data_IF_721455001607
#
_entry.id   IF_721455001607
#
_cell.length_a   1.000
_cell.length_b   1.000
_cell.length_c   1.000
_cell.angle_alpha   90.00
_cell.angle_beta   90.00
_cell.angle_gamma   90.00
#
_symmetry.space_group_name_H-M   'P 1'
#
loop_
_entity.id
_entity.type
_entity.pdbx_description
1 polymer ?
#
# COMPACT_ATOMS: atom_id res chain seq x y z
N UNK A 1 4.47 7.49 16.84
CA UNK A 1 3.23 7.52 17.78
C UNK A 1 2.01 7.84 16.51
N UNK A 2 2.03 8.90 15.49
CA UNK A 2 1.07 9.72 14.33
C UNK A 2 0.60 8.19 13.68
N UNK A 3 1.73 7.50 12.82
CA UNK A 3 1.50 6.37 11.97
C UNK A 3 0.55 5.41 12.59
N UNK A 4 0.53 4.88 14.11
CA UNK A 4 0.03 3.53 14.81
C UNK A 4 -1.08 4.06 15.02
N UNK A 5 -1.63 5.52 15.11
CA UNK A 5 -2.96 5.43 15.38
C UNK A 5 -3.82 5.66 14.07
N UNK A 6 -3.38 6.29 13.19
CA UNK A 6 -3.32 6.10 11.68
C UNK A 6 -4.24 4.78 11.15
N UNK A 7 -3.30 3.52 11.58
CA UNK A 7 -3.64 2.49 10.90
C UNK A 7 -4.12 1.34 12.15
N UNK A 8 -4.70 1.63 13.41
CA UNK A 8 -5.43 1.21 13.94
C UNK A 8 -6.94 2.12 14.03
N UNK A 9 -6.87 3.46 13.28
CA UNK A 9 -8.32 4.09 12.82
C UNK A 9 -8.66 3.74 11.42
N UNK A 10 -8.03 3.27 10.56
CA UNK A 10 -7.98 2.30 9.22
C UNK A 10 -8.66 1.30 9.02
N UNK A 11 -7.99 0.27 10.33
CA UNK A 11 -8.27 -0.93 10.40
C UNK A 11 -9.70 -1.03 11.37
N UNK A 12 -10.24 0.14 12.33
CA UNK A 12 -11.23 0.23 12.83
C UNK A 12 -12.50 0.84 12.40
N UNK A 13 -12.02 1.57 10.50
CA UNK A 13 -13.07 1.59 9.82
C UNK A 13 -13.06 0.87 9.17
N UNK A 14 -12.45 -0.15 8.55
CA UNK A 14 -12.79 -1.00 7.62
C UNK A 14 -13.79 -2.07 8.51
N UNK A 15 -13.45 -2.35 9.88
CA UNK A 15 -14.16 -3.41 10.54
C UNK A 15 -15.53 -2.90 10.57
N UNK A 16 -16.18 -1.78 11.14
CA UNK A 16 -16.86 -0.32 10.85
C UNK A 16 -17.68 -0.83 9.75
N UNK A 17 -16.75 -0.92 8.19
CA UNK A 17 -17.42 -1.24 7.23
C UNK A 17 -18.32 -2.50 6.74
N UNK A 18 -17.54 -3.69 7.75
CA UNK A 18 -17.66 -5.10 7.18
C UNK A 18 -18.74 -5.37 8.44
N UNK A 19 -18.59 -4.80 9.28
CA UNK A 19 -19.86 -5.00 10.42
C UNK A 19 -21.21 -4.30 10.05
N UNK A 20 -20.79 -3.06 9.26
CA UNK A 20 -22.52 -2.38 8.88
C UNK A 20 -22.66 -3.16 7.72
N UNK A 21 -21.80 -3.91 6.98
CA UNK A 21 -22.51 -4.52 5.19
C UNK A 21 -23.14 -5.75 6.04
N UNK A 22 -22.73 -6.42 6.82
CA UNK A 22 -22.97 -7.99 7.70
C UNK A 22 -24.73 -7.51 8.54
N UNK A 23 -24.84 -5.92 8.99
CA UNK A 23 -25.69 -5.70 9.46
C UNK A 23 -26.53 -5.01 9.11
N UNK A 24 -26.59 -5.39 7.20
CA UNK A 24 -27.40 -4.44 6.46
C UNK A 24 -27.79 -2.27 7.05
N UNK A 25 -26.85 -2.32 7.53
CA UNK A 25 -26.28 -0.64 7.77
C UNK A 25 -26.08 0.30 6.62
N UNK A 26 -26.49 1.28 6.48
CA UNK A 26 -26.59 2.59 6.13
C UNK A 26 -25.01 2.92 5.53
N UNK A 27 -24.58 3.57 4.98
CA UNK A 27 -23.27 4.64 4.95
C UNK A 27 -22.91 5.51 6.00
N UNK A 28 -24.06 5.98 6.57
CA UNK A 28 -24.03 6.89 7.73
C UNK A 28 -24.30 5.93 9.05
N UNK A 29 -24.86 4.73 9.07
CA UNK A 29 -24.82 4.15 10.09
C UNK A 29 -23.38 3.39 10.18
N UNK A 30 -22.73 2.99 8.99
CA UNK A 30 -20.94 2.59 9.70
C UNK A 30 -20.32 4.13 10.05
N UNK A 31 -20.98 5.07 9.92
CA UNK A 31 -20.00 6.31 10.07
C UNK A 31 -20.25 6.37 11.42
N UNK A 32 -21.26 6.42 12.42
CA UNK A 32 -22.08 5.86 13.60
C UNK A 32 -21.58 5.04 14.51
N UNK A 33 -21.21 3.65 13.65
CA UNK A 33 -20.24 2.98 14.58
C UNK A 33 -19.01 3.15 14.55
N UNK A 34 -18.55 3.62 13.46
CA UNK A 34 -17.35 3.81 13.42
C UNK A 34 -16.51 5.21 14.63
N UNK A 35 -17.69 6.23 14.76
CA UNK A 35 -17.78 6.97 15.70
C UNK A 35 -17.37 5.90 17.15
N UNK A 36 -18.51 5.69 17.00
CA UNK A 36 -18.70 5.00 18.35
C UNK A 36 -17.74 3.92 18.89
N UNK A 37 -17.42 3.71 18.13
CA UNK A 37 -15.88 2.59 18.46
C UNK A 37 -14.95 3.12 18.74
N UNK A 38 -14.65 4.05 17.81
CA UNK A 38 -13.20 5.30 17.94
C UNK A 38 -13.19 5.77 19.54
N UNK A 39 -14.57 6.21 19.70
CA UNK A 39 -14.67 6.99 20.95
C UNK A 39 -14.35 5.89 22.25
N UNK A 40 -14.78 4.98 22.21
CA UNK A 40 -14.41 3.92 23.27
C UNK A 40 -13.40 3.42 23.12
N UNK A 41 -12.37 3.35 21.78
CA UNK A 41 -11.05 2.80 21.79
C UNK A 41 -10.26 4.09 22.03
N UNK A 42 -10.25 5.73 21.72
CA UNK A 42 -9.76 6.51 22.68
C UNK A 42 -9.44 6.41 24.19
N UNK A 43 -11.14 5.84 24.70
CA UNK A 43 -11.45 5.81 26.05
C UNK A 43 -10.73 4.88 26.55
N UNK A 44 -10.35 3.91 26.07
CA UNK A 44 -9.54 2.44 26.42
C UNK A 44 -8.18 3.00 26.42
N UNK A 45 -7.77 3.81 25.68
CA UNK A 45 -6.43 3.76 25.34
C UNK A 45 -5.71 4.82 26.28
N UNK A 46 -6.74 5.51 26.31
CA UNK A 46 -6.31 7.10 27.19
C UNK A 46 -6.28 6.42 29.05
N UNK A 47 -7.75 5.93 29.42
CA UNK A 47 -7.36 4.52 30.46
C UNK A 47 -6.05 3.70 30.56
N UNK A 48 -5.67 3.08 29.93
CA UNK A 48 -4.59 2.38 29.92
C UNK A 48 -2.97 3.30 29.68
N UNK A 49 -3.04 4.22 29.08
CA UNK A 49 -1.50 4.78 28.66
C UNK A 49 -1.79 5.60 30.18
N UNK A 50 -2.91 6.04 30.98
CA UNK A 50 -2.94 6.99 32.64
C UNK A 50 -2.44 6.34 33.30
N UNK A 51 -1.93 4.53 33.09
CA UNK A 51 -1.61 3.94 34.06
C UNK A 51 -0.43 3.11 33.87
N UNK A 52 0.57 3.42 32.47
CA UNK A 52 1.78 3.02 32.59
C UNK A 52 2.54 3.97 31.73
N UNK A 53 2.86 5.40 32.56
CA UNK A 53 3.14 6.65 32.52
C UNK A 53 5.00 6.59 32.33
N UNK A 54 5.27 6.09 31.63
CA UNK A 54 7.09 6.02 31.85
C UNK A 54 7.62 6.33 30.00
N UNK A 55 6.54 6.71 29.37
CA UNK A 55 6.82 7.48 27.68
C UNK A 55 7.82 8.27 27.94
N UNK A 56 9.14 7.61 27.47
CA UNK A 56 10.45 8.19 27.13
C UNK A 56 10.38 8.77 25.36
N UNK A 57 9.99 9.72 25.43
CA UNK A 57 10.04 10.34 23.64
C UNK A 57 11.12 10.77 23.44
N UNK A 58 11.60 9.87 22.56
CA UNK A 58 12.91 10.52 22.04
C UNK A 58 12.44 11.17 20.98
N UNK A 59 13.23 12.54 21.55
CA UNK A 59 12.85 13.68 20.71
C UNK A 59 13.39 13.17 19.51
N UNK A 60 13.27 13.98 18.06
CA UNK A 60 13.91 13.97 16.88
C UNK A 60 14.91 15.03 17.86
N UNK A 61 15.90 15.21 17.14
CA UNK A 61 17.11 16.25 16.89
C UNK A 61 16.71 17.31 15.59
N UNK A 62 16.60 18.53 15.50
CA UNK A 62 16.40 19.61 15.03
C UNK A 62 16.68 19.33 13.67
N UNK A 63 17.81 18.87 13.18
CA UNK A 63 18.35 18.14 11.43
C UNK A 63 17.50 17.04 11.32
N UNK A 64 17.07 16.07 11.94
CA UNK A 64 16.10 15.10 11.46
C UNK A 64 14.60 15.52 11.25
N UNK A 65 13.85 16.67 12.19
CA UNK A 65 12.78 16.79 12.31
C UNK A 65 12.66 17.56 10.64
N UNK A 66 13.86 18.66 10.40
CA UNK A 66 14.30 19.32 9.58
C UNK A 66 13.96 17.98 7.65
N UNK A 67 14.65 16.64 7.97
CA UNK A 67 14.45 15.83 6.87
C UNK A 67 13.50 15.12 6.80
N UNK A 68 13.01 14.88 7.88
CA UNK A 68 11.37 14.14 8.32
C UNK A 68 10.54 15.00 7.26
N UNK A 69 10.25 16.43 8.10
CA UNK A 69 9.49 17.08 7.35
C UNK A 69 9.39 17.63 6.59
N UNK A 70 10.59 17.74 5.30
CA UNK A 70 10.71 17.98 4.29
C UNK A 70 10.56 16.80 3.33
N UNK A 71 10.67 15.50 3.47
CA UNK A 71 10.74 14.44 2.97
C UNK A 71 8.45 13.53 2.81
N UNK A 72 8.04 14.29 4.18
CA UNK A 72 6.42 14.12 4.40
C UNK A 72 6.54 15.64 3.28
N UNK A 73 6.25 16.59 3.23
CA UNK A 73 5.73 17.72 2.73
C UNK A 73 6.12 17.30 0.95
N UNK A 74 7.34 16.70 0.98
CA UNK A 74 7.88 16.52 -0.96
C UNK A 74 7.07 15.22 -1.44
N UNK A 75 6.30 14.32 -0.52
CA UNK A 75 5.51 13.30 -0.42
C UNK A 75 3.70 13.53 -0.90
N UNK A 76 3.88 14.67 -0.11
CA UNK A 76 2.09 15.76 -0.17
C UNK A 76 2.16 16.19 -1.51
N UNK A 77 2.99 17.23 -1.68
CA UNK A 77 3.38 18.36 -3.34
C UNK A 77 3.12 17.40 -4.67
N UNK A 78 4.11 15.82 -4.30
CA UNK A 78 4.31 15.22 -5.21
C UNK A 78 2.74 14.49 -5.55
N UNK A 79 2.24 13.90 -4.93
CA UNK A 79 0.71 13.26 -4.61
C UNK A 79 -0.22 14.30 -4.95
N UNK A 80 -0.36 15.50 -5.09
CA UNK A 80 -1.46 16.55 -5.46
C UNK A 80 -0.89 17.34 -6.70
N UNK A 81 0.30 17.26 -6.98
CA UNK A 81 0.53 17.54 -8.23
C UNK A 81 0.69 16.75 -9.21
N UNK A 82 0.91 15.19 -9.31
CA UNK A 82 1.26 14.69 -10.32
C UNK A 82 -0.50 14.14 -11.23
N UNK A 83 -0.59 14.46 -11.67
CA UNK A 83 -2.02 14.28 -12.50
C UNK A 83 -1.95 13.21 -13.92
N UNK A 84 -2.36 11.88 -12.76
CA UNK A 84 -2.41 10.80 -14.12
C UNK A 84 -3.97 10.31 -13.71
N UNK A 85 -4.87 10.89 -14.95
CA UNK A 85 -5.89 10.14 -15.43
C UNK A 85 -6.18 8.66 -15.19
N UNK A 86 -7.16 7.78 -14.68
CA UNK A 86 -6.82 6.69 -14.55
C UNK A 86 -8.05 5.99 -14.86
N UNK A 87 -8.33 4.90 -16.03
CA UNK A 87 -9.67 3.94 -16.26
C UNK A 87 -10.20 3.82 -15.35
N UNK A 88 -9.66 2.80 -14.35
CA UNK A 88 -9.95 2.75 -13.01
C UNK A 88 -11.55 4.01 -12.40
N UNK A 89 -11.04 4.64 -12.44
CA UNK A 89 -12.01 5.65 -11.97
C UNK A 89 -13.17 5.29 -12.23
N UNK A 90 -13.86 4.70 -13.65
CA UNK A 90 -14.98 5.09 -14.00
C UNK A 90 -16.09 4.04 -12.92
N UNK A 91 -14.67 2.99 -12.25
CA UNK A 91 -15.34 2.21 -11.71
C UNK A 91 -15.68 2.56 -9.93
N UNK A 92 -14.34 2.96 -9.83
CA UNK A 92 -14.16 3.27 -8.22
C UNK A 92 -14.80 4.85 -7.33
N UNK A 93 -14.65 6.19 -8.58
CA UNK A 93 -15.58 7.06 -8.27
C UNK A 93 -16.93 6.80 -9.02
N UNK A 94 -17.42 6.22 -9.26
CA UNK A 94 -18.63 6.03 -9.71
C UNK A 94 -19.22 5.49 -7.89
N UNK A 95 -18.24 4.29 -7.36
CA UNK A 95 -18.61 3.66 -6.30
C UNK A 95 -18.85 4.47 -5.17
N UNK A 96 -17.80 5.69 -5.34
CA UNK A 96 -18.24 6.74 -3.80
C UNK A 96 -19.30 7.78 -4.34
N UNK A 97 -19.54 7.69 -5.31
CA UNK A 97 -21.12 8.53 -5.79
C UNK A 97 -21.66 7.93 -5.24
N UNK A 98 -22.12 6.62 -5.65
CA UNK A 98 -23.16 5.56 -5.00
C UNK A 98 -23.29 5.57 -3.85
N UNK A 99 -21.89 5.61 -2.88
CA UNK A 99 -22.14 6.09 -1.44
C UNK A 99 -22.87 6.96 -0.59
N UNK A 100 -22.37 8.32 -1.83
CA UNK A 100 -22.80 9.84 -1.24
C UNK A 100 -24.65 9.74 -1.76
N UNK A 101 -25.12 8.90 -2.53
CA UNK A 101 -26.80 9.32 -3.08
C UNK A 101 -27.26 8.63 -2.52
N UNK A 102 -26.65 7.41 -1.76
CA UNK A 102 -27.43 6.10 -0.72
C UNK A 102 -27.19 6.22 0.27
N UNK A 103 -26.73 7.26 1.11
CA UNK A 103 -25.90 7.17 2.31
C UNK A 103 -27.19 6.45 3.29
N UNK A 104 -27.81 7.27 2.96
CA UNK A 104 -29.20 6.39 4.27
C UNK A 104 -29.86 5.13 3.63
N UNK A 105 -29.89 4.85 2.66
CA UNK A 105 -30.13 3.46 2.39
C UNK A 105 -28.98 2.29 2.61
N UNK A 106 -29.37 0.59 3.09
CA UNK A 106 -28.30 -0.02 3.11
C UNK A 106 -27.49 -0.52 2.22
N UNK A 107 -26.29 -0.80 2.56
CA UNK A 107 -24.85 -1.14 1.55
C UNK A 107 -25.47 -2.28 0.84
N UNK A 108 -25.75 -2.97 1.20
CA UNK A 108 -26.46 -4.56 0.48
C UNK A 108 -26.99 -4.51 -0.86
N UNK A 109 -27.64 -3.05 -0.69
CA UNK A 109 -29.08 -2.40 -1.67
C UNK A 109 -27.84 -1.97 -2.88
N UNK A 110 -26.81 -1.55 -2.57
CA UNK A 110 -25.88 -0.61 -3.48
C UNK A 110 -25.73 -2.08 -4.69
N UNK A 111 -25.68 -1.09 -5.89
CA UNK A 111 -25.22 -1.76 -7.33
C UNK A 111 -24.07 -2.48 -7.45
N UNK A 112 -23.16 -1.58 -7.08
CA UNK A 112 -21.78 -1.59 -6.68
C UNK A 112 -21.46 -2.85 -5.84
N UNK A 113 -21.93 -3.48 -4.70
CA UNK A 113 -21.79 -4.47 -3.49
C UNK A 113 -22.65 -5.68 -4.81
N UNK A 114 -23.33 -5.17 -5.37
CA UNK A 114 -24.20 -6.22 -5.64
C UNK A 114 -23.09 -6.90 -7.11
N UNK A 115 -21.90 -6.62 -7.21
CA UNK A 115 -20.70 -6.97 -7.83
C UNK A 115 -19.60 -7.26 -7.41
N UNK A 116 -20.27 -8.64 -5.78
CA UNK A 116 -19.50 -9.06 -5.18
C UNK A 116 -17.84 -8.67 -4.42
N UNK A 117 -17.30 -7.44 -5.64
CA UNK A 117 -15.81 -7.56 -5.20
C UNK A 117 -15.39 -6.16 -4.10
N UNK A 118 -16.66 -5.55 -3.89
CA UNK A 118 -16.74 -3.92 -4.17
C UNK A 118 -16.94 -4.27 -2.38
N UNK A 119 -17.66 -4.61 -1.76
CA UNK A 119 -18.35 -4.91 -0.46
C UNK A 119 -17.33 -4.62 0.94
N UNK A 120 -16.24 -4.83 0.60
CA UNK A 120 -15.31 -4.85 1.43
C UNK A 120 -13.79 -3.82 1.13
N UNK A 121 -14.27 -3.32 -0.15
CA UNK A 121 -13.76 -2.22 -0.38
C UNK A 121 -13.72 -0.81 0.67
N UNK A 122 -13.65 -0.71 1.87
CA UNK A 122 -14.34 0.51 2.35
C UNK A 122 -13.36 1.51 1.52
N UNK A 123 -12.29 1.73 1.24
CA UNK A 123 -11.88 3.15 0.62
C UNK A 123 -12.78 4.10 0.29
N UNK A 124 -13.42 3.75 -1.16
CA UNK A 124 -14.39 4.38 -1.56
C UNK A 124 -15.25 5.15 -0.70
N UNK A 125 -16.02 3.87 0.10
CA UNK A 125 -16.49 4.95 1.19
C UNK A 125 -16.10 5.49 2.10
N UNK A 126 -14.87 5.60 2.57
CA UNK A 126 -14.15 6.84 3.11
C UNK A 126 -13.93 8.23 2.68
N UNK A 127 -13.84 8.10 0.71
CA UNK A 127 -13.60 9.51 0.94
C UNK A 127 -15.17 9.69 0.84
N UNK A 128 -16.04 9.53 0.53
CA UNK A 128 -17.28 9.46 0.06
C UNK A 128 -17.92 9.75 1.86
N UNK A 129 -17.41 9.49 2.81
CA UNK A 129 -17.91 9.54 4.06
C UNK A 129 -17.34 11.34 4.76
N UNK A 130 -15.69 11.16 3.75
CA UNK A 130 -14.85 12.60 4.18
C UNK A 130 -15.80 13.64 3.55
N UNK A 131 -16.26 13.51 1.98
CA UNK A 131 -17.09 14.32 1.60
C UNK A 131 -18.23 15.46 2.04
N UNK A 132 -19.24 14.21 2.51
CA UNK A 132 -20.19 14.40 3.21
C UNK A 132 -20.09 14.84 4.41
N UNK A 133 -19.30 14.37 5.49
CA UNK A 133 -18.42 15.02 6.48
C UNK A 133 -18.43 16.80 6.56
N UNK A 134 -17.71 17.00 5.95
CA UNK A 134 -17.00 18.44 5.32
C UNK A 134 -17.71 19.04 4.60
N UNK A 135 -18.63 18.64 4.00
CA UNK A 135 -19.68 19.41 3.12
C UNK A 135 -18.57 20.03 2.06
N UNK A 136 -17.82 19.11 0.85
CA UNK A 136 -16.46 19.58 0.61
C UNK A 136 -17.10 19.07 -0.73
N UNK A 137 -16.62 19.16 -2.37
CA UNK A 137 -17.11 18.42 -3.36
C UNK A 137 -16.37 17.01 -3.25
N UNK A 138 -17.18 15.76 -3.89
CA UNK A 138 -16.19 14.97 -3.96
C UNK A 138 -14.77 14.35 -4.48
N UNK A 139 -14.80 15.46 -5.63
CA UNK A 139 -13.38 15.44 -6.50
C UNK A 139 -12.11 15.77 -5.44
N UNK A 140 -12.52 16.41 -4.37
CA UNK A 140 -11.51 17.01 -3.77
C UNK A 140 -11.27 16.13 -2.29
N UNK A 141 -12.27 15.51 -2.14
CA UNK A 141 -11.74 14.29 -0.82
C UNK A 141 -11.27 12.91 -1.95
N UNK A 142 -11.36 12.79 -3.25
CA UNK A 142 -11.19 11.84 -3.70
C UNK A 142 -9.71 11.60 -4.44
N UNK A 143 -9.56 12.85 -4.88
CA UNK A 143 -7.96 13.38 -5.16
C UNK A 143 -7.11 13.83 -4.74
N UNK A 144 -7.46 15.12 -4.03
CA UNK A 144 -6.15 16.02 -2.90
C UNK A 144 -6.39 15.64 -1.53
N UNK A 145 -7.24 15.64 -0.99
CA UNK A 145 -7.44 15.12 0.82
C UNK A 145 -7.01 14.02 0.78
N UNK A 146 -8.14 13.18 0.72
CA UNK A 146 -7.47 11.84 1.25
C UNK A 146 -6.27 11.10 0.76
N UNK A 147 -6.09 11.35 -0.56
CA UNK A 147 -4.70 11.00 -1.30
C UNK A 147 -3.45 12.08 -0.44
N UNK A 148 -3.36 13.04 0.09
CA UNK A 148 -2.62 13.60 0.46
C UNK A 148 -1.95 13.12 1.94
N UNK A 149 -3.46 13.16 2.45
CA UNK A 149 -3.30 12.60 3.92
C UNK A 149 -2.43 11.14 4.05
N UNK A 150 -3.34 10.09 3.15
CA UNK A 150 -2.29 8.82 2.84
C UNK A 150 -0.73 9.13 2.60
N UNK A 151 -0.42 9.75 1.69
CA UNK A 151 1.41 10.41 1.57
C UNK A 151 2.20 10.55 2.19
N UNK A 152 1.47 11.00 3.48
CA UNK A 152 2.02 11.48 4.87
C UNK A 152 2.49 10.07 5.49
N UNK A 153 1.47 9.11 5.22
CA UNK A 153 1.80 7.73 6.01
C UNK A 153 2.50 7.07 5.02
N UNK A 154 2.28 7.06 3.81
CA UNK A 154 2.96 6.44 3.24
C UNK A 154 5.13 6.80 3.45
N UNK A 155 5.12 8.54 3.56
CA UNK A 155 6.40 8.79 3.57
C UNK A 155 6.86 8.43 5.43
N UNK A 156 6.07 8.54 6.09
CA UNK A 156 6.27 8.27 7.40
C UNK A 156 6.72 6.75 7.48
N UNK A 157 6.09 5.59 7.11
CA UNK A 157 6.27 3.95 7.28
C UNK A 157 7.89 3.76 6.93
N UNK A 158 7.62 4.26 5.27
CA UNK A 158 9.08 4.15 4.65
C UNK A 158 10.56 4.57 5.53
N UNK A 159 10.44 6.08 6.27
CA UNK A 159 11.01 6.36 6.76
C UNK A 159 11.61 5.37 8.18
N UNK A 160 10.08 4.93 8.91
CA UNK A 160 10.41 4.28 9.96
C UNK A 160 11.31 2.72 9.65
N UNK A 161 10.99 2.29 8.21
CA UNK A 161 11.53 1.13 7.87
C UNK A 161 13.05 1.39 7.40
N UNK A 162 13.28 2.29 6.56
CA UNK A 162 14.80 2.34 6.40
C UNK A 162 15.44 2.86 7.71
N UNK A 163 14.66 3.51 8.94
CA UNK A 163 15.81 3.64 10.48
C UNK A 163 15.63 2.32 11.08
N UNK A 164 14.70 1.26 10.43
CA UNK A 164 14.99 0.23 11.37
C UNK A 164 15.71 -0.89 10.61
N UNK A 165 16.29 -0.73 9.65
CA UNK A 165 16.91 -1.11 9.27
C UNK A 165 18.74 -0.70 8.57
N UNK A 166 18.47 0.87 8.50
CA UNK A 166 19.82 0.94 7.84
C UNK A 166 20.70 2.16 8.78
N UNK A 167 19.67 2.43 9.68
CA UNK A 167 19.67 3.48 10.74
C UNK A 167 19.92 4.57 10.33
N UNK A 168 21.38 5.24 10.49
CA UNK A 168 21.74 6.43 10.08
C UNK A 168 21.57 6.87 8.49
N UNK A 169 21.81 5.81 7.70
CA UNK A 169 21.64 5.97 6.33
C UNK A 169 20.16 6.34 5.70
N UNK A 170 19.23 6.25 6.45
CA UNK A 170 17.80 6.40 6.12
C UNK A 170 17.40 7.54 4.96
N UNK A 171 18.35 8.78 4.95
CA UNK A 171 18.20 9.95 4.21
C UNK A 171 18.31 9.46 2.89
N UNK A 172 19.51 9.28 2.93
CA UNK A 172 19.89 8.49 1.42
C UNK A 172 18.68 7.11 0.40
N UNK A 173 18.74 6.90 1.27
CA UNK A 173 17.65 5.81 1.23
C UNK A 173 16.34 6.28 1.05
N UNK A 174 16.02 7.49 1.54
CA UNK A 174 14.56 8.21 0.91
C UNK A 174 14.89 9.26 0.08
N UNK A 175 15.70 9.68 -0.23
CA UNK A 175 16.32 10.19 -1.36
C UNK A 175 15.92 9.12 -2.49
N UNK A 176 16.20 7.92 -2.59
CA UNK A 176 16.66 7.10 -3.58
C UNK A 176 15.37 6.59 -3.93
N UNK A 177 14.96 6.18 -2.71
CA UNK A 177 12.96 6.11 -2.61
C UNK A 177 11.99 6.79 -3.50
N UNK A 178 12.23 8.27 -3.15
CA UNK A 178 11.42 9.07 -4.10
C UNK A 178 12.40 9.30 -5.91
N UNK A 179 13.19 8.76 -6.00
CA UNK A 179 13.90 9.06 -7.39
C UNK A 179 13.41 7.65 -7.91
N UNK A 180 13.32 6.25 -7.18
CA UNK A 180 12.25 5.44 -7.78
C UNK A 180 10.87 5.54 -8.18
N UNK A 181 10.02 6.38 -7.25
CA UNK A 181 8.71 6.76 -7.17
C UNK A 181 8.66 8.17 -8.49
N UNK A 182 9.16 8.69 -8.95
CA UNK A 182 9.45 9.68 -9.74
C UNK A 182 9.99 8.95 -11.37
N UNK A 183 10.66 7.91 -11.46
CA UNK A 183 11.71 7.63 -12.67
C UNK A 183 11.16 6.12 -13.01
N UNK A 184 10.79 5.34 -11.88
CA UNK A 184 10.68 3.73 -12.41
C UNK A 184 9.36 3.72 -13.06
N UNK A 185 8.63 4.09 -14.22
CA UNK A 185 6.80 4.32 -14.94
C UNK A 185 7.51 3.25 -16.09
N UNK A 186 8.36 2.40 -16.59
CA UNK A 186 8.59 1.55 -17.53
C UNK A 186 7.10 0.78 -17.94
N UNK A 187 6.69 0.22 -16.70
CA UNK A 187 5.38 -0.25 -17.00
C UNK A 187 3.96 0.03 -16.19
N UNK A 188 3.03 0.08 -16.53
CA UNK A 188 2.00 0.79 -15.63
C UNK A 188 1.55 -0.20 -14.39
N UNK A 189 1.98 -1.14 -14.26
CA UNK A 189 1.94 -2.30 -12.76
C UNK A 189 3.22 -2.04 -11.98
N UNK A 190 4.39 -1.12 -12.18
CA UNK A 190 5.40 -1.00 -11.44
C UNK A 190 4.74 -0.58 -9.92
N UNK A 191 5.65 -0.77 -8.80
CA UNK A 191 5.45 -0.08 -7.90
C UNK A 191 5.02 1.54 -7.24
N UNK A 192 6.48 1.93 -8.28
CA UNK A 192 6.19 3.28 -8.49
C UNK A 192 4.41 4.12 -9.29
N UNK A 193 4.24 2.99 -10.21
CA UNK A 193 2.72 3.43 -10.70
C UNK A 193 1.74 3.46 -9.74
N UNK A 194 1.93 2.74 -9.06
CA UNK A 194 0.96 1.96 -7.38
C UNK A 194 1.26 2.86 -6.76
N UNK A 195 2.28 3.83 -6.72
CA UNK A 195 3.02 4.62 -5.46
C UNK A 195 2.07 5.72 -5.56
N UNK A 196 2.56 7.71 -5.12
CA UNK A 196 2.28 8.78 -4.54
C UNK A 196 1.44 8.75 -5.76
N UNK A 197 1.83 9.14 -7.49
CA UNK A 197 0.76 9.39 -8.31
C UNK A 197 -0.52 8.72 -8.32
N UNK A 198 -1.06 7.81 -7.75
CA UNK A 198 -2.05 6.89 -7.71
C UNK A 198 -2.96 6.70 -6.36
N UNK A 199 -2.26 7.35 -5.74
CA UNK A 199 -3.06 7.26 -4.18
C UNK A 199 -4.45 7.11 -3.97
N UNK A 200 -4.72 8.37 -4.82
CA UNK A 200 -6.39 7.83 -4.74
C UNK A 200 -7.13 6.68 -5.16
N UNK A 201 -6.27 5.51 -5.27
CA UNK A 201 -6.84 4.25 -5.72
C UNK A 201 -6.69 3.54 -4.06
N UNK A 202 -7.44 2.24 -3.79
CA UNK A 202 -7.43 1.76 -2.40
C UNK A 202 -6.15 0.58 -2.60
N UNK A 203 -5.85 -0.02 -4.05
CA UNK A 203 -4.62 -0.97 -4.30
C UNK A 203 -3.56 -0.13 -3.97
N UNK A 204 -3.04 1.03 -4.65
CA UNK A 204 -1.98 2.42 -4.59
C UNK A 204 -1.73 2.07 -2.99
N UNK A 205 -2.37 2.57 -2.17
CA UNK A 205 -2.12 2.50 -0.70
C UNK A 205 -2.06 1.31 -0.50
N UNK A 206 -2.85 0.34 -0.96
CA UNK A 206 -2.41 -1.20 0.49
C UNK A 206 -0.83 -1.20 -0.49
N UNK A 207 -0.20 -1.57 -1.88
CA UNK A 207 1.37 -1.77 -2.18
C UNK A 207 1.98 -0.67 -1.15
N UNK A 208 1.85 0.96 -1.49
CA UNK A 208 2.49 2.05 -0.80
C UNK A 208 3.12 2.16 0.76
N UNK A 209 1.63 1.88 1.32
CA UNK A 209 1.74 1.93 2.69
C UNK A 209 1.13 0.69 3.32
N UNK A 210 0.44 -0.27 3.61
CA UNK A 210 -0.03 -1.78 4.07
C UNK A 210 1.11 -2.70 3.98
N UNK A 211 1.71 -2.96 2.66
CA UNK A 211 2.56 -3.91 2.72
C UNK A 211 3.77 -3.39 3.41
N UNK A 212 4.25 -2.14 3.36
CA UNK A 212 5.76 -1.68 4.00
C UNK A 212 5.40 -1.62 5.61
N UNK A 213 3.66 -1.32 6.55
CA UNK A 213 3.63 -1.56 7.33
C UNK A 213 3.75 -2.78 8.14
N UNK A 214 3.01 -3.81 7.30
CA UNK A 214 2.97 -4.75 7.63
C UNK A 214 4.35 -5.51 7.91
N UNK A 215 5.11 -5.50 6.96
CA UNK A 215 6.66 -5.54 7.08
C UNK A 215 7.51 -4.98 8.33
N UNK A 216 7.13 -3.51 8.76
CA UNK A 216 7.61 -2.72 9.75
C UNK A 216 7.12 -3.29 11.25
N UNK A 217 5.89 -3.36 11.19
CA UNK A 217 5.50 -4.20 12.49
C UNK A 217 5.73 -5.62 12.75
N UNK A 218 6.01 -6.58 11.95
CA UNK A 218 6.30 -7.54 12.08
C UNK A 218 7.79 -8.04 12.56
N UNK A 219 8.61 -7.13 11.78
CA UNK A 219 9.64 -7.09 12.62
C UNK A 219 10.02 -6.23 13.46
N UNK A 220 9.18 -5.01 13.63
CA UNK A 220 9.50 -4.71 15.31
C UNK A 220 8.50 -5.79 16.32
N UNK A 221 7.70 -6.38 15.59
CA UNK A 221 7.38 -7.33 16.57
C UNK A 221 8.80 -8.38 17.04
N UNK A 222 8.71 -8.96 15.79
CA UNK A 222 10.30 -9.71 16.22
C UNK A 222 11.31 -9.35 16.57
N UNK A 223 11.48 -7.97 16.93
CA UNK A 223 12.84 -7.70 17.22
C UNK A 223 12.26 -7.15 18.91
N UNK A 224 10.85 -6.89 19.49
CA UNK A 224 10.89 -6.70 20.88
C UNK A 224 9.82 -7.58 21.37
N UNK A 225 9.24 -8.28 20.54
CA UNK A 225 7.82 -9.17 21.44
C UNK A 225 7.00 -7.85 22.55
N UNK A 226 6.79 -7.18 21.63
CA UNK A 226 5.61 -6.19 22.54
C UNK A 226 4.31 -6.44 21.85
N UNK A 227 3.64 -6.87 22.27
CA UNK A 227 2.00 -6.98 22.01
C UNK A 227 1.55 -6.00 20.91
N UNK A 228 1.24 -4.17 21.48
CA UNK A 228 1.49 -3.46 20.60
C UNK A 228 1.77 -3.53 19.09
N UNK A 229 2.33 -4.09 19.05
CA UNK A 229 2.91 -4.18 17.11
C UNK A 229 2.39 -5.43 16.81
N UNK A 230 1.80 -6.33 17.70
CA UNK A 230 1.43 -7.73 16.91
C UNK A 230 0.13 -7.17 16.89
N UNK A 231 -0.77 -6.09 17.70
CA UNK A 231 -1.88 -5.25 17.75
C UNK A 231 -2.25 -4.29 16.47
N UNK A 232 -1.12 -4.03 15.76
CA UNK A 232 -1.12 -2.80 14.78
C UNK A 232 -0.38 -3.44 13.66
N UNK A 233 0.05 -4.83 13.80
CA UNK A 233 -0.06 -5.59 12.39
C UNK A 233 -1.53 -6.43 11.93
N UNK A 234 -1.80 -6.39 12.90
CA UNK A 234 -3.44 -7.29 13.35
C UNK A 234 -4.59 -5.53 12.01
N UNK A 235 -4.42 -5.00 12.63
CA UNK A 235 -4.78 -3.63 12.50
C UNK A 235 -4.37 -3.42 10.91
N UNK A 236 -3.41 -3.92 10.44
CA UNK A 236 -2.82 -3.71 8.87
C UNK A 236 -3.56 -4.48 7.90
N UNK A 237 -3.54 -5.57 8.78
CA UNK A 237 -4.25 -7.02 7.77
C UNK A 237 -5.63 -6.22 7.03
N UNK A 238 -6.39 -6.08 8.80
CA UNK A 238 -8.26 -5.37 8.20
C UNK A 238 -7.89 -4.25 7.60
N UNK A 239 -6.67 -3.29 8.05
CA UNK A 239 -6.99 -1.79 7.01
C UNK A 239 -6.55 -2.53 5.14
N UNK A 240 -5.75 -3.23 5.00
CA UNK A 240 -5.14 -3.54 4.09
C UNK A 240 -6.96 -4.53 2.92
N UNK A 241 -7.52 -5.11 3.51
CA UNK A 241 -8.78 -5.57 3.27
C UNK A 241 -10.02 -4.07 3.15
N UNK A 242 -10.04 -3.49 3.17
CA UNK A 242 -11.13 -2.13 3.25
C UNK A 242 -9.85 -1.40 1.94
N UNK A 243 -8.62 -1.67 2.04
CA UNK A 243 -8.20 -0.83 0.94
C UNK A 243 -8.27 -1.41 -0.19
N UNK A 244 -8.26 -2.67 -0.38
CA UNK A 244 -8.21 -3.78 -1.79
C UNK A 244 -8.67 -4.91 -1.25
N UNK A 245 -9.73 -6.05 -2.55
CA UNK A 245 -9.94 -7.16 -1.85
C UNK A 245 -8.66 -8.05 -2.27
N UNK A 246 -7.78 -7.61 -2.75
CA UNK A 246 -6.58 -8.44 -3.21
C UNK A 246 -5.82 -8.82 -2.31
N UNK A 247 -5.92 -7.63 -1.04
CA UNK A 247 -5.39 -7.92 0.42
C UNK A 247 -5.24 -9.29 1.05
N UNK A 248 -6.47 -9.83 0.46
CA UNK A 248 -7.41 -11.04 1.33
C UNK A 248 -6.28 -12.07 0.52
N UNK A 249 -5.20 -12.17 -0.19
CA UNK A 249 -4.63 -13.18 -0.67
C UNK A 249 -2.87 -12.21 -0.65
N UNK A 250 -2.96 -11.21 -0.67
CA UNK A 250 -1.48 -10.75 -0.88
C UNK A 250 -0.94 -10.87 0.76
N UNK A 251 -1.68 -10.59 1.59
CA UNK A 251 -1.40 -10.09 2.78
C UNK A 251 -1.45 -11.51 3.93
N UNK A 252 -2.10 -12.80 3.51
CA UNK A 252 -1.90 -14.14 3.71
C UNK A 252 -0.38 -14.44 3.59
N UNK A 253 -0.34 -14.16 2.15
CA UNK A 253 0.97 -15.35 1.28
C UNK A 253 1.97 -14.20 2.28
N UNK A 254 2.06 -12.92 2.25
CA UNK A 254 3.53 -12.14 2.66
C UNK A 254 3.51 -12.75 4.56
N UNK A 255 2.49 -12.63 4.64
CA UNK A 255 2.55 -13.31 6.42
C UNK A 255 3.16 -14.39 6.25
N UNK A 256 2.18 -15.38 5.68
CA UNK A 256 2.74 -17.16 5.66
C UNK A 256 4.89 -16.61 5.29
N UNK A 257 5.36 -16.30 4.25
CA UNK A 257 6.43 -15.69 3.70
C UNK A 257 7.45 -15.35 4.93
N UNK A 258 7.26 -14.56 5.33
CA UNK A 258 7.94 -13.65 6.72
C UNK A 258 7.99 -14.60 7.78
N UNK A 259 6.27 -15.03 8.25
CA UNK A 259 6.54 -16.67 9.32
C UNK A 259 7.45 -17.44 9.05
N UNK A 260 7.79 -18.23 8.32
CA UNK A 260 8.60 -19.32 7.67
C UNK A 260 9.83 -18.11 7.88
N UNK A 261 10.03 -17.40 7.39
CA UNK A 261 11.71 -17.07 7.47
C UNK A 261 12.11 -16.19 8.99
N UNK A 262 11.01 -16.13 9.75
CA UNK A 262 11.23 -16.07 11.43
C UNK A 262 11.59 -17.58 11.91
N UNK A 263 10.66 -18.52 11.51
CA UNK A 263 10.65 -19.55 12.36
C UNK A 263 12.15 -19.99 12.60
N UNK A 264 13.14 -19.99 11.23
CA UNK A 264 14.95 -20.59 11.48
C UNK A 264 16.02 -19.36 12.07
N UNK A 265 15.00 -18.31 12.87
CA UNK A 265 15.70 -17.42 13.53
C UNK A 265 15.61 -17.63 15.19
N UNK A 266 14.68 -18.23 15.54
CA UNK A 266 14.10 -17.97 17.20
C UNK A 266 14.87 -19.40 17.58
N UNK A 267 15.49 -18.85 18.95
CA UNK A 267 15.36 -19.49 20.04
C UNK A 267 14.32 -20.43 20.40
N UNK A 268 14.90 -22.11 20.55
CA UNK A 268 13.50 -22.92 20.04
C UNK A 268 12.29 -23.49 21.27
N UNK A 269 12.17 -22.03 22.06
CA UNK A 269 11.06 -22.31 22.94
C UNK A 269 9.96 -21.43 23.23
N UNK A 270 9.81 -20.76 22.32
CA UNK A 270 8.48 -19.49 22.81
C UNK A 270 7.42 -20.17 21.65
N UNK A 271 6.23 -20.83 22.50
CA UNK A 271 5.13 -20.86 22.37
C UNK A 271 4.43 -20.43 22.21
N UNK A 272 4.54 -19.10 22.66
CA UNK A 272 3.88 -17.41 22.27
C UNK A 272 3.80 -17.47 20.73
N UNK A 273 4.79 -17.46 19.72
CA UNK A 273 4.85 -17.59 18.15
C UNK A 273 3.60 -18.55 17.62
N UNK A 274 3.89 -19.91 18.04
CA UNK A 274 3.33 -20.88 17.54
C UNK A 274 1.45 -20.26 17.89
N UNK A 275 1.22 -19.83 18.89
CA UNK A 275 -0.42 -19.21 18.74
C UNK A 275 -0.72 -18.18 17.90
N UNK A 276 0.53 -17.11 18.14
CA UNK A 276 0.67 -15.86 17.30
C UNK A 276 0.06 -16.61 15.52
N UNK A 277 0.93 -17.35 15.37
CA UNK A 277 0.93 -18.11 13.80
C UNK A 277 -0.64 -18.43 13.92
N UNK A 278 -1.00 -19.47 14.77
CA UNK A 278 -2.16 -19.86 14.69
C UNK A 278 -3.85 -19.15 14.66
N UNK A 279 -3.62 -18.15 15.28
CA UNK A 279 -5.19 -16.88 15.30
C UNK A 279 -4.66 -16.61 14.20
N UNK A 280 -3.09 -15.61 14.09
CA UNK A 280 -3.46 -15.17 12.39
C UNK A 280 -4.06 -15.88 11.31
N UNK A 281 -3.29 -16.91 11.43
CA UNK A 281 -3.37 -18.09 9.92
C UNK A 281 -5.03 -18.56 9.85
N UNK A 282 -5.62 -18.83 11.19
CA UNK A 282 -6.78 -19.32 11.18
C UNK A 282 -7.85 -17.92 10.92
N UNK A 283 -7.20 -16.83 11.54
CA UNK A 283 -8.49 -16.03 10.86
C UNK A 283 -8.02 -16.34 9.30
N UNK A 284 -6.77 -15.46 8.65
CA UNK A 284 -6.63 -15.80 7.67
C UNK A 284 -7.07 -17.13 6.30
N UNK A 285 -7.33 -18.33 6.77
CA UNK A 285 -7.94 -19.72 6.19
C UNK A 285 -9.53 -19.05 6.55
N UNK A 286 -9.89 -18.72 7.51
CA UNK A 286 -11.75 -18.27 7.80
C UNK A 286 -11.66 -17.56 6.89
N UNK A 287 -11.37 -16.35 6.70
CA UNK A 287 -11.65 -14.85 5.77
C UNK A 287 -11.33 -15.69 4.17
N UNK A 288 -9.99 -16.97 3.68
CA UNK A 288 -9.98 -17.29 2.97
C UNK A 288 -10.83 -18.29 2.09
N UNK A 289 -11.93 -19.09 3.52
CA UNK A 289 -12.95 -19.69 2.96
C UNK A 289 -14.09 -18.58 2.54
N UNK A 290 -14.68 -17.83 3.13
CA UNK A 290 -15.42 -16.80 2.58
C UNK A 290 -15.61 -16.40 1.28
N UNK A 291 -13.79 -16.13 0.91
CA UNK A 291 -13.03 -15.99 -0.44
C UNK A 291 -13.76 -17.10 -1.57
N UNK A 292 -13.98 -18.16 -1.20
CA UNK A 292 -14.50 -19.11 -2.68
C UNK A 292 -15.63 -19.26 -2.54
N UNK A 293 -16.25 -18.53 -1.49
CA UNK A 293 -18.30 -18.31 -1.52
C UNK A 293 -18.07 -16.75 -2.07
N UNK A 294 -17.38 -15.93 -1.98
CA UNK A 294 -17.36 -14.89 -2.49
C UNK A 294 -16.65 -14.06 -4.19
N UNK A 295 -15.91 -15.25 -4.54
CA UNK A 295 -14.87 -15.01 -6.43
C UNK A 295 -15.47 -15.48 -7.26
N UNK A 296 -16.50 -16.24 -6.49
CA UNK A 296 -16.88 -17.31 -7.78
C UNK A 296 -16.11 -18.11 -8.54
N UNK A 297 -14.58 -18.82 -8.26
CA UNK A 297 -13.62 -19.05 -8.75
C UNK A 297 -14.03 -19.69 -10.22
N UNK A 298 -13.65 -18.90 -11.15
CA UNK A 298 -12.99 -19.69 -12.50
C UNK A 298 -11.81 -20.05 -12.27
N UNK A 299 -11.33 -21.45 -12.30
CA UNK A 299 -10.75 -22.04 -12.19
C UNK A 299 -9.86 -22.06 -13.15
N UNK A 300 -9.99 -21.60 -14.26
CA UNK A 300 -9.63 -21.95 -16.05
C UNK A 300 -8.32 -21.02 -16.54
N UNK A 301 -8.61 -20.00 -16.54
CA UNK A 301 -8.11 -18.75 -16.66
C UNK A 301 -7.44 -17.73 -15.55
N UNK A 302 -6.34 -17.17 -16.18
CA UNK A 302 -5.23 -15.82 -15.79
C UNK A 302 -5.08 -15.01 -16.81
N UNK A 303 -4.97 -13.53 -15.64
CA UNK A 303 -4.81 -12.42 -16.64
C UNK A 303 -3.27 -11.92 -16.64
N UNK A 304 -2.83 -11.89 -18.00
CA UNK A 304 -1.88 -11.66 -18.52
C UNK A 304 -1.85 -10.60 -19.45
N UNK A 305 -0.27 -10.08 -19.53
CA UNK A 305 -0.14 -8.65 -20.43
C UNK A 305 -1.09 -9.01 -21.42
N UNK A 306 -1.25 -10.34 -22.28
CA UNK A 306 -1.99 -10.63 -23.59
C UNK A 306 -3.47 -10.48 -23.81
N UNK A 307 -4.46 -10.17 -22.02
CA UNK A 307 -5.68 -10.40 -21.52
C UNK A 307 -5.99 -11.66 -21.04
N UNK A 308 -6.75 -12.39 -21.08
CA UNK A 308 -7.22 -13.44 -20.09
C UNK A 308 -6.84 -14.52 -20.76
N UNK A 309 -5.84 -15.09 -20.69
CA UNK A 309 -5.36 -16.87 -20.75
C UNK A 309 -5.06 -17.97 -20.03
N UNK A 310 -5.60 -19.19 -20.29
CA UNK A 310 -5.11 -20.44 -20.10
C UNK A 310 -4.14 -20.87 -19.26
N UNK A 311 -2.74 -20.00 -19.48
CA UNK A 311 -1.63 -20.77 -18.85
C UNK A 311 -0.92 -19.08 -18.70
N UNK A 312 0.37 -19.26 -17.89
CA UNK A 312 1.11 -18.30 -17.97
C UNK A 312 2.25 -18.79 -17.56
N UNK A 313 3.92 -18.22 -17.59
CA UNK A 313 4.80 -18.08 -17.04
C UNK A 313 5.31 -16.93 -16.19
N UNK A 314 5.56 -17.47 -14.78
CA UNK A 314 6.65 -16.31 -13.67
C UNK A 314 7.39 -15.56 -14.40
N UNK A 315 7.82 -15.74 -15.23
CA UNK A 315 9.26 -14.86 -15.99
C UNK A 315 8.26 -13.53 -16.62
N UNK A 316 7.08 -14.44 -17.26
CA UNK A 316 5.77 -13.53 -17.63
C UNK A 316 5.35 -12.15 -16.81
N UNK A 317 4.72 -12.45 -15.57
CA UNK A 317 4.18 -12.45 -14.96
C UNK A 317 5.27 -11.31 -13.51
N UNK A 318 6.70 -11.45 -13.55
CA UNK A 318 7.53 -10.54 -13.11
C UNK A 318 7.80 -9.44 -14.04
N UNK A 319 8.53 -10.09 -15.34
CA UNK A 319 8.56 -8.70 -16.26
C UNK A 319 7.55 -7.95 -16.64
N UNK A 320 5.88 -8.33 -16.28
CA UNK A 320 4.91 -7.18 -16.73
C UNK A 320 4.55 -6.62 -15.41
N UNK A 321 5.44 -6.63 -14.16
CA UNK A 321 5.65 -5.56 -12.89
C UNK A 321 6.35 -4.72 -12.69
N UNK A 322 7.73 -5.57 -12.50
CA UNK A 322 8.90 -4.96 -12.48
C UNK A 322 9.58 -3.93 -13.86
N UNK A 323 8.89 -4.32 -15.16
CA UNK A 323 9.61 -4.57 -16.28
C UNK A 323 10.97 -5.28 -16.94
N UNK A 324 10.78 -5.66 -17.95
CA UNK A 324 11.91 -5.85 -18.56
C UNK A 324 13.20 -5.45 -18.75
N UNK A 325 13.39 -4.11 -18.83
CA UNK A 325 14.19 -3.10 -18.91
C UNK A 325 15.04 -2.78 -17.52
N UNK A 326 16.17 -2.59 -17.57
CA UNK A 326 17.20 -2.16 -16.96
C UNK A 326 16.49 -1.78 -15.18
N UNK A 327 15.96 -0.57 -15.46
CA UNK A 327 15.27 -0.57 -13.75
C UNK A 327 14.66 -1.78 -12.97
N UNK A 328 14.23 -2.83 -13.95
CA UNK A 328 12.95 -3.77 -13.60
C UNK A 328 14.45 -4.75 -13.11
N UNK A 329 15.35 -5.17 -13.43
CA UNK A 329 16.19 -6.21 -12.96
C UNK A 329 17.26 -5.31 -12.27
N UNK A 330 17.56 -4.09 -11.86
CA UNK A 330 18.08 -3.35 -10.86
C UNK A 330 17.18 -3.62 -9.45
N UNK A 331 16.25 -3.32 -9.93
CA UNK A 331 15.43 -3.50 -8.65
C UNK A 331 15.47 -4.63 -7.81
N UNK A 332 15.34 -6.02 -8.63
CA UNK A 332 15.19 -7.44 -8.83
C UNK A 332 16.63 -8.07 -7.84
N UNK A 333 17.79 -6.91 -8.54
CA UNK A 333 19.48 -7.25 -8.03
C UNK A 333 19.41 -6.87 -6.85
N UNK A 334 19.14 -5.47 -6.26
CA UNK A 334 18.85 -5.11 -5.56
C UNK A 334 18.10 -5.29 -4.21
N UNK A 335 17.01 -6.35 -4.83
CA UNK A 335 16.31 -7.01 -3.56
C UNK A 335 16.88 -8.41 -3.35
N UNK A 336 17.39 -9.21 -4.38
CA UNK A 336 18.70 -9.70 -3.93
C UNK A 336 19.46 -9.87 -3.05
N UNK A 337 20.29 -8.54 -3.24
CA UNK A 337 21.82 -8.24 -2.08
C UNK A 337 20.76 -7.53 -1.01
N UNK A 338 19.81 -7.04 -1.15
CA UNK A 338 19.55 -5.84 0.44
C UNK A 338 19.43 -6.84 1.44
N UNK A 339 19.57 -7.83 1.89
CA UNK A 339 20.30 -8.24 3.48
C UNK A 339 21.48 -8.36 3.65
N UNK A 340 22.72 -8.04 2.71
CA UNK A 340 23.93 -7.97 2.79
C UNK A 340 24.14 -6.52 3.85
N UNK A 341 22.75 -5.48 3.46
CA UNK A 341 23.16 -4.00 3.55
C UNK A 341 22.46 -3.71 5.10
N UNK A 342 21.18 -5.14 5.63
CA UNK A 342 20.86 -4.98 6.74
C UNK A 342 21.91 -4.68 7.69
N UNK A 343 21.71 -3.33 8.33
CA UNK A 343 22.59 -2.91 9.82
C UNK A 343 21.85 -3.46 10.89
N UNK A 344 20.63 -3.96 11.18
CA UNK A 344 20.00 -4.45 12.30
C UNK A 344 19.90 -5.76 12.37
N UNK A 345 20.63 -6.23 13.17
CA UNK A 345 21.43 -7.55 13.45
C UNK A 345 20.07 -8.53 13.52
N UNK A 346 19.14 -7.86 14.69
CA UNK A 346 18.16 -8.86 15.35
C UNK A 346 17.19 -9.04 14.30
N UNK A 347 16.90 -8.33 13.00
CA UNK A 347 16.01 -8.65 12.05
C UNK A 347 16.63 -9.33 10.53
N UNK A 348 17.67 -8.91 10.63
CA UNK A 348 18.79 -9.27 9.21
C UNK A 348 18.81 -10.82 8.59
N UNK A 349 18.44 -11.91 9.77
CA UNK A 349 18.02 -13.64 9.35
C UNK A 349 17.51 -13.59 8.88
N UNK A 350 16.15 -12.91 9.49
CA UNK A 350 14.65 -13.34 8.97
C UNK A 350 14.48 -12.06 7.47
N UNK A 351 14.96 -11.36 7.80
CA UNK A 351 15.26 -10.54 6.77
C UNK A 351 16.15 -11.26 5.30
N UNK A 352 16.45 -11.81 5.43
CA UNK A 352 17.75 -12.51 4.63
C UNK A 352 16.92 -14.22 3.96
N UNK A 353 16.23 -14.71 5.09
CA UNK A 353 15.45 -16.03 4.74
C UNK A 353 14.55 -15.40 3.93
N UNK A 354 13.56 -14.00 4.59
CA UNK A 354 12.68 -13.34 3.67
C UNK A 354 12.64 -13.19 1.92
N UNK A 355 13.83 -13.10 1.85
CA UNK A 355 14.15 -12.64 0.29
C UNK A 355 14.74 -13.71 -0.64
N UNK A 356 15.92 -15.14 0.27
CA UNK A 356 15.43 -16.16 -0.28
C UNK A 356 14.25 -17.18 -0.72
N UNK A 357 13.19 -16.94 0.28
CA UNK A 357 11.60 -17.12 -0.31
C UNK A 357 11.23 -16.77 -1.15
N UNK A 358 11.46 -15.41 -0.74
CA UNK A 358 10.54 -14.47 -2.48
C UNK A 358 11.53 -14.80 -3.37
N UNK A 359 12.53 -15.23 -3.59
CA UNK A 359 13.57 -16.03 -4.97
C UNK A 359 13.29 -16.80 -5.34
N UNK A 360 12.65 -18.04 -4.31
CA UNK A 360 12.37 -19.33 -4.58
C UNK A 360 10.88 -19.64 -5.18
N UNK A 361 10.06 -18.46 -4.72
CA UNK A 361 8.85 -18.13 -4.97
C UNK A 361 8.48 -17.72 -6.69
N UNK A 362 9.65 -16.63 -6.82
CA UNK A 362 10.29 -16.16 -8.20
C UNK A 362 10.64 -17.04 -9.06
N UNK A 363 11.60 -18.12 -8.72
CA UNK A 363 12.52 -18.75 -9.68
C UNK A 363 11.25 -20.49 -10.20
N UNK A 364 9.94 -20.60 -9.22
CA UNK A 364 9.26 -21.68 -9.70
C UNK A 364 8.76 -21.47 -10.77
N UNK A 365 8.32 -21.80 -11.89
CA UNK A 365 8.09 -21.45 -13.30
C UNK A 365 6.54 -21.14 -13.44
N UNK A 366 5.79 -22.32 -12.47
CA UNK A 366 4.53 -21.92 -12.44
C UNK A 366 3.58 -21.43 -11.00
N UNK A 367 4.28 -20.64 -9.81
CA UNK A 367 4.01 -19.89 -9.04
C UNK A 367 2.80 -19.04 -9.37
N UNK A 368 2.93 -18.09 -10.25
CA UNK A 368 1.83 -17.40 -10.75
C UNK A 368 0.81 -17.88 -11.01
N UNK A 369 1.10 -18.72 -11.86
CA UNK A 369 -0.27 -19.89 -12.72
C UNK A 369 -0.92 -20.12 -11.62
N UNK A 370 -0.15 -21.02 -10.29
CA UNK A 370 -1.09 -21.73 -9.24
C UNK A 370 -1.56 -20.59 -8.36
N UNK A 371 -1.07 -19.85 -8.02
CA UNK A 371 -1.86 -18.51 -7.09
C UNK A 371 -2.80 -17.67 -7.79
N UNK A 372 -3.12 -18.21 -8.87
CA UNK A 372 -4.15 -16.97 -9.89
C UNK A 372 -5.41 -18.29 -10.00
N UNK A 373 -4.67 -19.44 -10.67
CA UNK A 373 -5.81 -20.48 -10.63
C UNK A 373 -6.71 -20.87 -9.11
N UNK A 374 -5.89 -20.92 -8.34
CA UNK A 374 -6.36 -21.03 -6.62
C UNK A 374 -7.25 -19.83 -5.86
N UNK A 375 -6.84 -18.82 -6.42
CA UNK A 375 -7.59 -17.46 -5.80
C UNK A 375 -8.05 -16.68 -6.89
N UNK A 376 -7.60 -16.14 -7.93
CA UNK A 376 -8.41 -14.84 -8.65
C UNK A 376 -7.83 -14.82 -9.71
N UNK A 377 -8.01 -14.45 -11.20
CA UNK A 377 -7.53 -14.49 -12.10
C UNK A 377 -6.35 -13.02 -12.21
N UNK A 378 -6.45 -12.36 -11.46
CA UNK A 378 -5.49 -10.77 -11.73
C UNK A 378 -4.41 -11.25 -10.37
N UNK A 379 -4.47 -12.34 -9.38
CA UNK A 379 -3.72 -12.68 -8.56
C UNK A 379 -1.96 -13.10 -9.08
N UNK A 380 -2.35 -13.57 -10.10
CA UNK A 380 -0.81 -14.09 -11.14
C UNK A 380 0.47 -13.07 -11.11
N UNK A 381 -0.05 -11.43 -11.38
CA UNK A 381 1.17 -10.57 -10.79
C UNK A 381 1.06 -10.18 -9.37
N UNK A 382 -0.51 -9.83 -8.79
CA UNK A 382 -0.98 -8.91 -7.35
C UNK A 382 -0.02 -9.30 -6.37
N UNK A 383 0.25 -10.98 -6.58
CA UNK A 383 1.20 -11.60 -5.62
C UNK A 383 2.51 -10.79 -5.32
N UNK A 384 3.26 -10.54 -6.77
CA UNK A 384 4.67 -9.67 -6.45
C UNK A 384 4.49 -8.42 -5.86
N UNK A 385 3.19 -7.80 -5.03
CA UNK A 385 2.80 -6.47 -4.39
C UNK A 385 3.72 -6.76 -3.16
N UNK A 386 3.99 -8.22 -2.42
CA UNK A 386 4.24 -8.34 -1.21
C UNK A 386 5.87 -8.13 -1.47
N UNK A 387 6.60 -8.28 -2.49
CA UNK A 387 7.97 -8.21 -2.22
C UNK A 387 8.36 -6.23 -2.75
N UNK A 388 9.08 -6.15 -1.29
CA UNK A 388 8.91 -4.35 -1.54
C UNK A 388 10.14 -4.02 -2.27
N UNK A 389 10.18 -3.84 -3.38
CA UNK A 389 11.12 -3.88 -4.71
C UNK A 389 11.88 -2.10 -4.23
N UNK A 390 10.60 -1.11 -4.30
CA UNK A 390 11.44 0.28 -3.93
C UNK A 390 12.22 0.85 -2.30
N UNK A 391 11.96 -0.41 -1.60
CA UNK A 391 12.37 -0.50 -0.14
C UNK A 391 13.67 -0.97 -0.26
N UNK A 392 13.86 -2.16 -1.32
CA UNK A 392 14.78 -3.09 -0.83
C UNK A 392 15.89 -2.18 -1.70
N UNK A 393 16.01 -1.58 -3.10
CA UNK A 393 16.31 -0.54 -3.81
C UNK A 393 16.88 0.54 -2.47
N UNK A 394 16.14 0.83 -1.96
CA UNK A 394 16.62 1.98 -0.83
C UNK A 394 17.26 2.04 0.00
N UNK A 395 17.04 0.53 0.53
CA UNK A 395 18.18 -0.02 1.42
C UNK A 395 19.63 -0.32 0.66
N UNK A 396 20.09 -0.96 -0.48
CA UNK A 396 20.99 -1.01 -1.18
C UNK A 396 21.74 0.35 -1.59
N UNK A 397 20.79 1.03 -1.94
CA UNK A 397 21.72 2.97 -2.13
C UNK A 397 21.64 3.66 -1.10
N UNK A 398 20.77 3.52 -0.40
CA UNK A 398 21.18 4.73 1.32
C UNK A 398 22.49 3.77 1.48
N UNK A 399 22.81 2.97 1.67
CA UNK A 399 23.72 2.21 2.34
C UNK A 399 25.51 2.54 1.37
N UNK A 400 25.18 2.92 0.24
CA UNK A 400 26.55 2.97 -0.66
C UNK A 400 27.78 4.06 -0.67
N UNK A 401 26.78 5.43 -0.12
CA UNK A 401 27.69 6.38 0.62
C UNK A 401 28.89 6.03 2.07
N UNK A 402 28.26 5.18 2.39
CA UNK A 402 29.28 4.56 4.08
C UNK A 402 29.64 3.67 3.75
N UNK A 403 29.35 2.70 3.13
CA UNK A 403 30.26 1.37 2.99
C UNK A 403 31.42 1.55 2.00
N UNK A 404 31.06 2.32 0.52
CA UNK A 404 31.81 2.40 -0.23
C UNK A 404 32.73 3.66 0.36
N UNK A 405 33.17 3.78 1.71
CA UNK A 405 34.26 4.70 2.13
C UNK A 405 35.22 4.55 2.15
N UNK A 406 36.05 4.49 0.92
CA UNK A 406 37.26 4.16 0.57
C UNK A 406 37.63 5.42 0.40
N UNK A 407 38.37 6.52 0.94
CA UNK A 407 39.01 7.54 0.65
C UNK A 407 40.19 7.25 -0.52
N UNK A 408 40.28 7.39 -1.66
CA UNK A 408 41.77 7.51 -2.31
C UNK A 408 41.30 9.05 -2.49
N UNK A 409 42.67 9.69 -2.60
CA UNK A 409 42.89 11.12 -2.43
C UNK A 409 42.09 11.95 -1.31
N UNK A 410 41.35 11.82 -0.33
CA UNK A 410 40.85 12.63 0.62
C UNK A 410 39.24 12.71 -0.46
N UNK A 411 38.95 11.94 -1.42
CA UNK A 411 37.35 12.25 -2.04
C UNK A 411 36.76 11.32 -1.33
N UNK A 412 35.28 11.37 -1.28
CA UNK A 412 34.20 10.51 -0.93
C UNK A 412 34.13 9.77 -1.68
N UNK A 413 34.55 8.90 -1.94
CA UNK A 413 34.27 8.19 -4.03
C UNK A 413 32.59 7.67 -3.21
N UNK A 414 32.32 7.17 -2.39
CA UNK A 414 30.91 6.89 -2.07
C UNK A 414 29.32 7.72 -2.55
N UNK A 415 29.87 8.58 -2.18
CA UNK A 415 28.98 9.95 -2.74
C UNK A 415 29.08 9.72 -4.42
N UNK A 416 30.39 9.62 -4.62
CA UNK A 416 30.29 9.49 -6.07
C UNK A 416 29.28 8.72 -6.87
N UNK A 417 29.86 7.60 -6.72
CA UNK A 417 28.89 6.44 -6.51
C UNK A 417 27.56 5.95 -6.83
N UNK A 418 27.14 6.71 -5.66
CA UNK A 418 25.67 7.19 -5.67
C UNK A 418 25.32 7.90 -6.27
N UNK A 419 25.84 8.85 -7.01
CA UNK A 419 25.33 9.92 -7.49
C UNK A 419 25.50 9.14 -8.81
N UNK A 420 26.26 8.83 -9.41
CA UNK A 420 26.39 7.79 -10.51
C UNK A 420 25.03 7.19 -10.70
N UNK A 421 25.06 6.50 -10.36
CA UNK A 421 24.12 5.19 -9.85
C UNK A 421 22.99 5.54 -10.23
N UNK A 422 22.29 6.89 -9.49
CA UNK A 422 20.81 7.47 -9.21
C UNK A 422 20.93 8.26 -11.18
N UNK A 423 21.96 8.48 -11.40
CA UNK A 423 22.14 9.35 -12.78
C UNK A 423 21.78 8.14 -13.65
N UNK A 424 22.30 7.10 -14.26
CA UNK A 424 22.64 5.73 -14.66
C UNK A 424 20.91 5.42 -14.56
N UNK A 425 20.29 5.10 -13.58
CA UNK A 425 19.14 4.89 -13.31
C UNK A 425 17.62 5.82 -13.46
N UNK A 426 17.82 7.24 -13.31
CA UNK A 426 17.03 8.01 -14.20
C UNK A 426 17.21 8.03 -15.86
N UNK A 427 18.51 8.27 -16.43
CA UNK A 427 18.65 8.26 -17.63
C UNK A 427 18.43 6.63 -18.44
N UNK A 428 18.01 5.70 -17.71
CA UNK A 428 18.02 4.32 -18.45
C UNK A 428 16.88 3.85 -19.15
N UNK A 429 15.84 5.01 -19.12
CA UNK A 429 14.34 4.96 -19.88
C UNK A 429 13.79 5.93 -20.27
N UNK A 430 13.29 6.25 -21.59
CA UNK A 430 12.40 7.56 -21.65
C UNK A 430 10.92 7.33 -21.15
N UNK A 431 10.38 6.15 -20.53
CA UNK A 431 9.14 6.32 -19.83
C UNK A 431 9.26 6.08 -18.13
N UNK A 432 8.95 7.34 -18.11
CA UNK A 432 9.30 7.59 -16.32
C UNK A 432 7.65 7.94 -15.90
N UNK A 433 7.70 8.00 -14.52
CA UNK A 433 6.28 8.45 -13.74
C UNK A 433 6.05 9.69 -13.88
N UNK A 434 6.61 10.68 -14.27
CA UNK A 434 6.31 11.91 -14.39
C UNK A 434 6.15 12.11 -15.81
N UNK A 435 6.86 11.51 -17.03
CA UNK A 435 7.18 11.85 -18.83
C UNK A 435 4.91 11.43 -18.76
N UNK A 436 5.12 12.00 -19.95
CA UNK A 436 3.38 11.99 -20.86
C UNK A 436 3.22 10.71 -21.44
N UNK A 437 4.58 9.86 -21.60
CA UNK A 437 4.04 8.92 -21.94
C UNK A 437 3.81 7.68 -20.99
N UNK A 438 3.42 8.05 -19.47
CA UNK A 438 3.02 7.32 -18.40
C UNK A 438 1.29 7.84 -18.65
N UNK A 439 0.91 8.96 -19.22
CA UNK A 439 -0.20 9.80 -19.34
C UNK A 439 0.30 10.37 -18.03
N UNK A 440 1.11 11.07 -17.55
CA UNK A 440 0.91 11.68 -16.34
C UNK A 440 1.57 13.28 -16.33
N UNK A 441 1.04 14.24 -15.94
CA UNK A 441 1.56 15.61 -15.99
C UNK A 441 1.40 16.40 -14.78
N UNK A 442 2.81 16.86 -14.55
CA UNK A 442 2.86 18.02 -13.67
C UNK A 442 2.11 19.12 -13.90
N UNK A 443 1.66 19.42 -12.86
CA UNK A 443 0.88 20.98 -12.67
C UNK A 443 0.09 21.05 -11.13
N UNK A 444 -0.29 22.07 -10.89
CA UNK A 444 -0.67 22.61 -9.54
C UNK A 444 -1.68 21.36 -9.14
N UNK A 445 -2.51 21.08 -7.92
CA UNK A 445 -3.13 20.67 -7.49
C UNK A 445 -4.71 20.43 -8.04
N UNK A 446 -5.22 19.45 -8.75
CA UNK A 446 -6.89 19.67 -9.65
C UNK A 446 -7.33 17.92 -9.76
N UNK A 447 -8.49 17.98 -9.62
CA UNK A 447 -8.66 16.17 -9.73
C UNK A 447 -7.96 15.64 -11.09
N UNK A 448 -8.09 14.97 -11.32
CA UNK A 448 -6.94 13.94 -12.01
C UNK A 448 -7.80 13.12 -12.95
N UNK A 449 -8.69 13.82 -13.64
CA UNK A 449 -9.56 13.67 -14.85
C UNK A 449 -9.58 14.28 -15.87
N UNK A 450 -9.51 14.06 -17.10
CA UNK A 450 -8.89 14.58 -18.65
C UNK A 450 -10.59 15.08 -19.17
N UNK A 451 -11.28 14.76 -19.01
CA UNK A 451 -12.97 15.44 -19.08
C UNK A 451 -13.49 15.45 -18.91
N UNK A 452 -14.35 16.96 -19.25
CA UNK A 452 -15.83 17.42 -18.08
C UNK A 452 -16.66 16.97 -18.41
N UNK A 453 -16.70 15.27 -18.37
CA UNK A 453 -18.04 14.62 -18.48
C UNK A 453 -16.94 12.98 -18.60
N UNK A 454 -17.79 12.39 -17.30
CA UNK A 454 -17.28 10.51 -16.74
C UNK A 454 -18.67 9.72 -17.05
N UNK A 455 -18.33 8.47 -17.50
CA UNK A 455 -19.14 7.51 -17.72
C UNK A 455 -19.43 6.69 -16.69
N UNK A 456 -20.46 7.13 -15.93
CA UNK A 456 -20.75 6.53 -14.69
C UNK A 456 -21.56 4.86 -14.85
N UNK A 457 -21.26 4.11 -15.05
CA UNK A 457 -21.48 2.64 -15.08
C UNK A 457 -22.51 2.25 -14.23
N UNK A 458 -22.66 2.75 -12.84
CA UNK A 458 -23.96 2.00 -12.01
C UNK A 458 -25.25 2.50 -12.27
N UNK A 459 -24.96 4.17 -13.33
CA UNK A 459 -25.82 5.02 -14.01
C UNK A 459 -26.62 4.92 -15.09
N UNK A 460 -25.30 4.23 -15.97
CA UNK A 460 -25.79 3.91 -17.03
C UNK A 460 -25.72 5.09 -17.49
N UNK A 461 -25.15 6.22 -17.36
CA UNK A 461 -25.16 7.63 -17.98
C UNK A 461 -23.77 8.46 -17.91
N UNK A 462 -23.50 9.68 -18.41
CA UNK A 462 -22.11 10.16 -17.98
C UNK A 462 -22.62 11.29 -16.98
N UNK A 463 -21.80 11.50 -15.81
CA UNK A 463 -22.03 12.78 -14.95
C UNK A 463 -21.50 13.68 -15.64
N UNK A 464 -22.15 15.26 -15.30
CA UNK A 464 -20.90 16.39 -15.67
C UNK A 464 -20.46 16.62 -14.45
N UNK A 465 -19.13 17.31 -14.73
CA UNK A 465 -18.23 17.84 -13.58
C UNK A 465 -18.23 19.23 -13.80
N UNK A 466 -18.76 19.86 -12.82
CA UNK A 466 -19.10 21.19 -12.36
C UNK A 466 -18.48 21.89 -10.63
N UNK A 467 -17.25 22.75 -11.00
CA UNK A 467 -16.90 23.17 -9.85
C UNK A 467 -16.12 22.16 -8.62
N UNK A 468 -15.49 20.80 -9.53
CA UNK A 468 -15.25 19.76 -8.75
C UNK A 468 -16.51 19.09 -8.28
N UNK A 469 -17.43 19.10 -8.54
CA UNK A 469 -18.74 18.39 -8.46
C UNK A 469 -18.79 17.34 -9.38
N UNK A 470 -19.57 16.05 -9.40
CA UNK A 470 -20.18 15.19 -10.11
C UNK A 470 -21.53 15.35 -10.26
N UNK A 471 -22.05 15.64 -11.31
CA UNK A 471 -23.69 16.60 -11.17
C UNK A 471 -23.91 14.92 -12.10
N UNK A 472 -25.09 14.42 -11.06
CA UNK A 472 -25.86 13.26 -12.11
C UNK A 472 -27.61 13.15 -12.70
N UNK A 473 -27.75 13.40 -13.28
CA UNK A 473 -28.54 14.01 -13.90
C UNK A 473 -29.86 13.22 -13.81
N UNK A 474 -29.93 11.77 -13.48
CA UNK A 474 -30.76 10.59 -13.20
C UNK A 474 -31.09 10.78 -11.61
N UNK A 475 -30.19 11.64 -10.97
CA UNK A 475 -30.44 11.85 -9.69
C UNK A 475 -30.93 13.59 -9.49
N UNK A 476 -30.40 14.26 -9.92
CA UNK A 476 -30.98 15.64 -10.36
C UNK A 476 -30.01 16.58 -8.97
N UNK A 477 -28.75 15.62 -8.82
CA UNK A 477 -27.82 16.43 -7.98
C UNK A 477 -26.60 16.62 -8.14
N UNK A 478 -25.78 17.09 -7.55
CA UNK A 478 -24.14 17.36 -7.74
C UNK A 478 -23.73 16.71 -6.27
N UNK A 479 -22.36 15.65 -6.57
CA UNK A 479 -21.55 15.43 -5.53
C UNK A 479 -20.33 16.34 -5.41
#
# INVERSE_FOLDING_TARGET
MVTAIFIAMAGLYTLSHIVGYLFNLSPLGILYLYFSVLLIFLLLYFLFVRIDCKFKYHLLDKKELYFVGFFIAFSVVLTLCLNRPDADDQYYLNSAIEYLAKNTHPISESKYVHQRRAALAAYESLRANVSSLFNIPILISYYLLVPAIFSIFVATIHIKLLRLTIRDDWVYGMLFFFIVMLVWGDIHRTHANFGLVRLFQGKAVFVSLIIPAIIYYYFKYFQTEKQKYMLLLSACIVAGVGFTPTALVVEPLLLLVLYISGIFSFKKSDKSYFFTLFSAVFMLILLGLLFKQYFNISNATVHTPRGTVEHTTNLEMITYVIGSGFRGWFALFCFIISPFFIRNTSIRKVYFNFTIICCLLMAIPWTSEFIAKNTYKTASWRWLWMIPFPFAMSVVMGSIPRKVSARMFNIPIGFYVYFIICLIFILSSKRNVLSEENYTTFSLPKPKIESNKMWLRNYGEYGLIEGNRICVESLNQCY
#
